data_IF_359267635017
#
_entry.id   IF_359267635017
#
_cell.length_a   1.000
_cell.length_b   1.000
_cell.length_c   1.000
_cell.angle_alpha   90.00
_cell.angle_beta   90.00
_cell.angle_gamma   90.00
#
_symmetry.space_group_name_H-M   'P 1'
#
loop_
_entity.id
_entity.type
_entity.pdbx_description
1 polymer ?
#
# COMPACT_ATOMS: atom_id res chain seq x y z
N UNK A 1 26.94 10.38 -30.03
CA UNK A 1 25.17 11.11 -30.16
C UNK A 1 24.68 10.96 -28.90
N UNK A 2 24.57 12.02 -28.17
CA UNK A 2 23.26 12.01 -27.43
C UNK A 2 21.99 12.52 -28.01
N UNK A 3 21.30 11.35 -28.55
CA UNK A 3 20.27 11.78 -29.48
C UNK A 3 19.35 11.96 -29.06
N UNK A 4 18.10 11.91 -29.31
CA UNK A 4 17.09 12.15 -29.35
C UNK A 4 15.97 11.97 -28.34
N UNK A 5 16.29 10.52 -27.87
CA UNK A 5 15.98 9.41 -26.51
C UNK A 5 16.39 10.54 -25.03
N UNK A 6 17.15 11.06 -25.00
CA UNK A 6 17.12 12.45 -23.52
C UNK A 6 16.18 13.10 -23.44
N UNK A 7 15.98 13.80 -24.37
CA UNK A 7 14.69 15.02 -24.86
C UNK A 7 13.82 13.97 -24.58
N UNK A 8 13.06 13.13 -25.09
CA UNK A 8 11.96 12.40 -25.23
C UNK A 8 11.70 11.65 -23.42
N UNK A 9 12.32 11.21 -22.93
CA UNK A 9 12.66 11.02 -21.72
C UNK A 9 12.37 11.81 -20.75
N UNK A 10 13.05 13.04 -21.01
CA UNK A 10 12.55 14.26 -20.25
C UNK A 10 11.75 15.07 -20.48
N UNK A 11 11.15 14.86 -21.67
CA UNK A 11 9.76 15.16 -21.61
C UNK A 11 8.61 14.23 -20.58
N UNK A 12 8.39 12.95 -21.39
CA UNK A 12 7.57 11.96 -21.32
C UNK A 12 7.19 11.74 -19.77
N UNK A 13 8.84 11.66 -18.87
CA UNK A 13 8.69 11.25 -17.23
C UNK A 13 8.25 12.64 -16.50
N UNK A 14 8.20 13.66 -16.54
CA UNK A 14 7.76 15.14 -16.26
C UNK A 14 6.04 15.25 -16.84
N UNK A 15 5.89 14.91 -17.52
CA UNK A 15 4.49 14.83 -18.06
C UNK A 15 3.69 13.69 -17.30
N UNK A 16 3.94 12.49 -17.22
CA UNK A 16 3.32 11.22 -16.34
C UNK A 16 2.95 11.74 -15.36
N UNK A 17 4.21 12.57 -14.76
CA UNK A 17 4.32 12.61 -13.37
C UNK A 17 2.98 13.85 -12.98
N UNK A 18 3.10 15.04 -14.15
CA UNK A 18 1.68 15.44 -13.99
C UNK A 18 0.93 15.48 -14.23
N UNK A 19 0.39 14.41 -15.40
CA UNK A 19 -0.86 13.71 -15.63
C UNK A 19 -1.41 12.98 -13.98
N UNK A 20 -0.29 12.23 -13.56
CA UNK A 20 -0.80 11.70 -12.20
C UNK A 20 -0.69 12.71 -11.23
N UNK A 21 -0.27 13.99 -11.33
CA UNK A 21 -1.19 14.56 -10.00
C UNK A 21 -2.45 15.09 -10.43
N UNK A 22 -2.43 15.22 -12.10
CA UNK A 22 -3.76 16.04 -12.60
C UNK A 22 -4.94 14.98 -12.08
N UNK A 23 -4.94 13.67 -11.35
CA UNK A 23 -5.35 13.11 -11.12
C UNK A 23 -6.82 13.04 -12.04
N UNK A 24 -6.94 13.61 -13.48
CA UNK A 24 -7.95 13.45 -14.80
C UNK A 24 -7.99 11.88 -15.06
N UNK A 25 -6.76 11.17 -15.25
CA UNK A 25 -6.68 9.77 -16.06
C UNK A 25 -6.07 8.75 -14.98
N UNK A 26 -6.65 7.45 -15.06
CA UNK A 26 -6.10 6.18 -14.29
C UNK A 26 -5.00 6.54 -14.32
N UNK A 27 -4.30 6.24 -13.08
CA UNK A 27 -2.69 6.00 -13.44
C UNK A 27 -1.85 4.55 -14.10
N UNK A 28 -3.03 3.70 -14.27
CA UNK A 28 -2.64 2.45 -15.46
C UNK A 28 -2.88 3.14 -16.92
N UNK A 29 -3.72 4.05 -17.17
CA UNK A 29 -3.66 4.27 -18.70
C UNK A 29 -2.17 5.66 -18.88
N UNK A 30 -2.23 6.09 -17.90
CA UNK A 30 -0.88 7.26 -17.62
C UNK A 30 0.53 6.49 -17.92
N UNK A 31 0.32 5.45 -16.99
CA UNK A 31 1.86 5.10 -17.33
C UNK A 31 2.06 3.60 -18.53
N UNK A 32 0.85 2.79 -18.93
CA UNK A 32 1.36 2.32 -19.93
C UNK A 32 1.11 3.18 -21.33
N UNK A 33 0.67 4.11 -21.30
CA UNK A 33 1.06 5.21 -22.60
C UNK A 33 1.98 5.87 -22.46
N UNK A 34 2.88 5.76 -21.25
CA UNK A 34 4.00 6.44 -21.37
C UNK A 34 5.19 5.58 -21.94
N UNK A 35 4.72 4.17 -21.17
CA UNK A 35 5.73 3.22 -21.70
C UNK A 35 5.28 2.56 -23.41
N UNK A 36 3.98 3.13 -23.71
CA UNK A 36 4.07 2.97 -24.91
C UNK A 36 4.56 3.91 -26.18
N UNK A 37 4.43 5.08 -25.34
CA UNK A 37 5.57 5.94 -26.42
C UNK A 37 6.97 5.54 -26.58
N UNK A 38 7.39 4.94 -25.13
CA UNK A 38 9.00 4.91 -25.03
C UNK A 38 9.42 3.65 -25.73
N UNK A 39 8.48 2.53 -26.23
CA UNK A 39 8.45 1.58 -27.15
C UNK A 39 7.95 2.00 -28.68
N UNK A 40 7.13 2.68 -28.64
CA UNK A 40 6.92 3.34 -30.53
C UNK A 40 8.40 4.12 -30.83
N UNK A 41 8.88 4.93 -29.95
CA UNK A 41 10.32 5.66 -29.89
C UNK A 41 11.45 4.98 -30.23
N UNK A 42 11.01 3.55 -30.12
CA UNK A 42 12.44 2.68 -30.06
C UNK A 42 13.57 3.27 -28.59
N UNK A 43 13.18 3.71 -27.64
CA UNK A 43 13.89 4.02 -26.66
C UNK A 43 14.22 2.61 -25.93
N UNK A 44 12.66 2.31 -25.54
CA UNK A 44 13.44 1.05 -24.45
C UNK A 44 12.89 0.07 -25.57
N UNK A 45 13.40 -1.40 -25.60
CA UNK A 45 13.58 -3.06 -26.08
C UNK A 45 11.97 -3.69 -25.99
N UNK A 46 11.50 -4.04 -26.60
CA UNK A 46 10.41 -5.08 -25.70
C UNK A 46 11.13 -5.57 -24.44
N UNK A 47 12.21 -6.09 -24.42
CA UNK A 47 12.42 -6.89 -23.19
C UNK A 47 13.01 -6.24 -22.06
N UNK A 48 13.59 -4.80 -22.79
CA UNK A 48 13.03 -3.90 -21.10
C UNK A 48 12.12 -3.34 -20.46
N UNK A 49 11.04 -3.25 -21.61
CA UNK A 49 9.54 -2.76 -21.00
C UNK A 49 9.07 -3.76 -20.32
N UNK A 50 9.37 -5.30 -20.75
CA UNK A 50 8.90 -6.16 -19.42
C UNK A 50 9.50 -6.64 -18.77
N UNK A 51 11.03 -6.04 -18.53
CA UNK A 51 11.89 -5.98 -17.37
C UNK A 51 11.09 -6.01 -16.24
N UNK A 52 10.29 -4.62 -15.54
CA UNK A 52 9.59 -4.24 -14.44
C UNK A 52 8.81 -5.25 -14.59
N UNK A 53 7.79 -6.06 -15.24
CA UNK A 53 6.71 -6.95 -14.81
C UNK A 53 7.23 -8.34 -14.32
N UNK A 54 8.58 -8.92 -14.71
CA UNK A 54 9.08 -9.55 -13.87
C UNK A 54 9.94 -9.54 -13.06
N UNK A 55 9.68 -8.73 -12.21
CA UNK A 55 10.09 -8.32 -10.63
C UNK A 55 9.87 -8.99 -9.80
N UNK A 56 10.51 -10.02 -9.10
CA UNK A 56 10.22 -10.70 -7.57
C UNK A 56 9.11 -9.63 -6.61
N UNK A 57 9.00 -8.29 -6.66
CA UNK A 57 8.14 -7.31 -5.70
C UNK A 57 7.23 -7.49 -6.98
N UNK A 58 6.79 -7.43 -8.20
CA UNK A 58 5.45 -7.78 -8.23
C UNK A 58 5.34 -8.73 -8.46
N UNK A 59 5.94 -9.51 -8.47
CA UNK A 59 5.28 -11.27 -8.26
C UNK A 59 4.90 -11.60 -6.95
N UNK A 60 5.09 -11.21 -5.63
CA UNK A 60 5.09 -10.92 -4.13
C UNK A 60 3.76 -10.44 -3.89
N UNK A 61 3.80 -9.10 -4.79
CA UNK A 61 2.39 -8.21 -4.63
C UNK A 61 1.08 -9.01 -5.20
N UNK A 62 1.26 -9.54 -6.40
CA UNK A 62 0.55 -10.66 -6.93
C UNK A 62 -0.17 -11.59 -6.06
N UNK A 63 0.66 -12.51 -5.51
CA UNK A 63 0.49 -13.19 -4.59
C UNK A 63 -0.32 -12.95 -2.80
N UNK A 64 0.40 -11.47 -2.90
CA UNK A 64 -0.47 -11.14 -1.73
C UNK A 64 -2.00 -10.71 -2.25
N UNK A 65 -2.15 -10.31 -3.37
CA UNK A 65 -3.27 -9.84 -3.66
C UNK A 65 -4.30 -11.02 -3.50
N UNK A 66 -3.80 -12.04 -4.06
CA UNK A 66 -4.67 -13.41 -4.51
C UNK A 66 -5.08 -13.95 -2.74
N UNK A 67 -4.06 -13.67 -1.67
CA UNK A 67 -4.06 -14.19 -0.49
C UNK A 67 -5.19 -13.63 0.57
N UNK A 68 -5.02 -12.75 0.13
CA UNK A 68 -6.12 -11.11 0.58
C UNK A 68 -7.52 -11.74 0.00
N UNK A 69 -7.56 -11.93 -1.37
CA UNK A 69 -9.11 -11.97 -1.79
C UNK A 69 -9.31 -13.31 -0.84
N UNK A 70 -8.86 -14.41 -1.01
CA UNK A 70 -8.95 -15.71 0.01
C UNK A 70 -9.53 -15.44 1.40
N UNK A 71 -8.75 -14.80 1.87
CA UNK A 71 -9.08 -14.17 3.18
C UNK A 71 -10.63 -13.61 3.40
N UNK A 72 -10.86 -13.22 1.81
CA UNK A 72 -12.20 -12.01 2.25
C UNK A 72 -13.21 -13.11 1.73
N UNK A 73 -12.83 -13.66 0.99
CA UNK A 73 -14.22 -14.65 0.97
C UNK A 73 -14.56 -15.88 1.67
N UNK A 74 -13.68 -16.25 2.44
CA UNK A 74 -13.89 -17.09 4.03
C UNK A 74 -14.30 -16.24 4.85
N UNK A 75 -14.42 -14.92 4.79
CA UNK A 75 -15.30 -14.18 5.67
C UNK A 75 -13.94 -14.03 7.16
N UNK A 76 -13.51 -14.48 7.24
CA UNK A 76 -11.76 -14.67 8.18
C UNK A 76 -11.74 -13.13 8.63
N UNK A 77 -11.48 -12.11 7.95
CA UNK A 77 -11.38 -10.62 7.78
C UNK A 77 -13.05 -10.11 8.93
N UNK A 78 -14.14 -10.56 8.17
CA UNK A 78 -15.22 -10.16 8.76
C UNK A 78 -15.46 -10.42 10.22
N UNK A 79 -14.96 -11.89 10.82
CA UNK A 79 -14.85 -12.38 11.97
C UNK A 79 -13.67 -11.83 12.66
N UNK A 80 -12.70 -11.46 12.15
CA UNK A 80 -11.34 -10.98 12.83
C UNK A 80 -12.08 -9.65 13.04
N UNK A 81 -12.70 -8.60 12.39
CA UNK A 81 -13.58 -7.42 13.19
C UNK A 81 -14.09 -7.45 13.61
N UNK A 82 -15.18 -8.18 13.41
CA UNK A 82 -16.31 -8.22 14.69
C UNK A 82 -15.70 -8.97 16.13
N UNK A 83 -14.38 -9.56 16.13
CA UNK A 83 -13.97 -10.51 17.34
C UNK A 83 -12.77 -9.03 18.15
N UNK A 84 -12.71 -8.53 17.17
CA UNK A 84 -11.23 -7.16 17.95
C UNK A 84 -12.07 -6.07 18.10
N UNK A 85 -13.12 -5.45 17.31
CA UNK A 85 -14.15 -4.57 18.15
C UNK A 85 -14.55 -4.27 19.18
N UNK A 86 -15.53 -5.76 19.70
CA UNK A 86 -16.19 -5.80 20.85
C UNK A 86 -17.01 -4.54 20.95
N UNK A 87 -17.18 -3.83 22.52
CA UNK A 87 -18.44 -3.23 23.05
C UNK A 87 -17.31 -1.84 23.75
N UNK A 88 -16.39 -1.27 23.48
CA UNK A 88 -16.00 -0.23 24.16
C UNK A 88 -17.01 0.48 24.75
N UNK A 89 -16.26 0.87 25.94
CA UNK A 89 -16.86 2.30 26.58
C UNK A 89 -16.59 3.78 26.70
N UNK A 90 -15.85 3.94 25.38
CA UNK A 90 -14.90 5.18 25.40
C UNK A 90 -14.74 5.11 23.49
N UNK A 91 -14.06 6.65 23.35
CA UNK A 91 -13.82 6.21 22.13
C UNK A 91 -12.00 6.61 21.70
N UNK A 92 -11.73 6.62 22.48
CA UNK A 92 -9.64 6.30 22.60
C UNK A 92 -9.96 4.97 22.65
N UNK A 93 -10.70 4.08 23.46
CA UNK A 93 -10.95 2.56 23.54
C UNK A 93 -11.18 1.95 22.08
N UNK A 94 -12.48 2.32 21.95
CA UNK A 94 -12.62 1.90 20.74
C UNK A 94 -11.67 2.36 19.19
N UNK A 95 -11.06 3.26 19.49
CA UNK A 95 -9.89 3.64 18.26
C UNK A 95 -8.70 2.39 18.90
N UNK A 96 -8.31 1.87 20.24
CA UNK A 96 -7.11 1.44 20.36
C UNK A 96 -7.43 -0.14 19.68
N UNK A 97 -8.64 -0.24 19.81
CA UNK A 97 -9.42 -1.33 19.31
C UNK A 97 -9.40 -1.87 17.74
N UNK A 98 -9.52 -0.85 17.41
CA UNK A 98 -9.62 -0.91 15.53
C UNK A 98 -7.91 -0.52 15.17
N UNK A 99 -7.12 0.57 15.81
CA UNK A 99 -5.91 0.87 15.08
C UNK A 99 -4.93 -0.22 15.01
N UNK A 100 -4.73 -0.85 16.45
CA UNK A 100 -3.88 -1.99 16.81
C UNK A 100 -3.89 -3.45 15.96
N UNK A 101 -5.23 -3.77 15.62
CA UNK A 101 -5.29 -5.01 14.77
C UNK A 101 -5.27 -4.44 13.09
N UNK A 102 -5.40 -3.19 12.73
CA UNK A 102 -5.38 -2.75 11.60
C UNK A 102 -3.58 -2.84 11.65
N UNK A 103 -3.19 -1.93 12.16
CA UNK A 103 -1.97 -1.73 11.87
C UNK A 103 -0.77 -2.78 11.81
N UNK A 104 -1.27 -3.88 12.76
CA UNK A 104 -0.30 -5.14 12.80
C UNK A 104 -0.87 -5.86 11.90
N UNK A 105 -1.87 -6.04 11.37
CA UNK A 105 -2.20 -7.50 9.69
C UNK A 105 -1.74 -6.27 9.07
N UNK A 106 -1.74 -4.91 8.53
CA UNK A 106 -0.72 -4.23 7.95
C UNK A 106 0.57 -4.59 7.51
N UNK A 107 1.29 -5.02 8.36
CA UNK A 107 2.54 -5.44 8.61
C UNK A 107 2.44 -6.45 7.36
N UNK A 108 1.72 -7.69 7.30
CA UNK A 108 1.81 -8.53 6.34
C UNK A 108 1.24 -8.20 5.00
N UNK A 109 -0.27 -7.36 4.80
CA UNK A 109 -0.93 -6.87 4.06
C UNK A 109 -1.21 -5.71 3.51
N UNK A 110 -0.68 -5.11 2.42
CA UNK A 110 -1.14 -3.98 1.70
C UNK A 110 -1.99 -2.66 2.10
N UNK A 111 -1.71 -1.91 2.44
CA UNK A 111 -2.91 -0.71 3.33
C UNK A 111 -4.34 -0.63 2.41
N UNK A 112 -4.42 -1.17 1.55
CA UNK A 112 -5.47 -0.98 0.30
C UNK A 112 -6.35 -1.82 1.06
N UNK A 113 -6.15 -3.18 0.60
CA UNK A 113 -6.86 -3.95 1.47
C UNK A 113 -7.09 -4.15 2.48
N UNK A 114 -6.32 -3.72 3.51
CA UNK A 114 -6.81 -4.01 4.88
C UNK A 114 -7.70 -3.04 5.45
N UNK A 115 -7.79 -1.79 5.03
CA UNK A 115 -8.82 -0.32 4.73
C UNK A 115 -9.70 -1.03 4.04
N UNK A 116 -9.69 -1.25 2.99
CA UNK A 116 -11.67 -2.20 2.48
C UNK A 116 -12.05 -3.00 3.26
N UNK A 117 -10.84 -4.07 3.72
CA UNK A 117 -11.96 -4.95 4.87
C UNK A 117 -12.08 -4.52 6.08
N UNK A 118 -11.58 -3.44 6.77
CA UNK A 118 -12.06 -3.20 8.17
C UNK A 118 -13.57 -2.08 8.02
N UNK A 119 -13.45 -0.96 6.90
CA UNK A 119 -14.18 -0.49 6.79
C UNK A 119 -15.70 -0.67 6.66
N UNK A 120 -16.14 -1.84 6.08
CA UNK A 120 -17.38 -2.77 6.51
C UNK A 120 -17.88 -3.12 7.45
N UNK A 121 -16.57 -3.71 8.07
CA UNK A 121 -16.76 -3.44 9.74
C UNK A 121 -17.09 -2.92 10.26
N UNK A 122 -16.09 -1.98 10.48
CA UNK A 122 -16.23 -0.30 11.14
C UNK A 122 -17.65 0.22 11.10
N UNK A 123 -18.16 0.30 9.38
CA UNK A 123 -19.52 0.41 9.22
C UNK A 123 -20.62 0.16 9.99
N UNK A 124 -20.36 -0.96 9.75
CA UNK A 124 -21.60 -2.17 10.76
C UNK A 124 -21.31 -1.70 12.17
N UNK A 125 -20.11 -2.02 12.91
CA UNK A 125 -19.78 -1.84 14.36
C UNK A 125 -20.44 -0.17 14.92
N UNK A 126 -19.64 0.69 14.42
CA UNK A 126 -20.17 2.25 14.38
C UNK A 126 -22.11 2.08 14.54
N UNK A 127 -22.44 1.28 13.70
CA UNK A 127 -24.50 1.63 13.46
C UNK A 127 -24.76 1.06 14.81
N UNK A 128 -23.90 0.05 15.10
CA UNK A 128 -24.57 -0.99 16.24
C UNK A 128 -24.40 0.26 17.55
N UNK A 129 -22.82 1.09 17.73
CA UNK A 129 -22.06 1.54 18.93
C UNK A 129 -22.65 3.13 19.11
N UNK A 130 -23.62 3.62 17.92
CA UNK A 130 -23.99 4.99 18.17
C UNK A 130 -23.04 5.78 17.62
N UNK A 131 -21.71 5.70 17.04
CA UNK A 131 -20.45 6.47 16.36
C UNK A 131 -20.95 6.70 15.70
N UNK A 132 -19.76 7.70 15.01
CA UNK A 132 -20.18 8.44 13.64
C UNK A 132 -18.91 7.20 12.98
N UNK A 133 -18.55 6.79 11.76
CA UNK A 133 -18.32 6.13 11.35
C UNK A 133 -16.53 7.24 10.39
N UNK A 134 -16.84 8.43 10.41
CA UNK A 134 -15.85 9.26 9.64
C UNK A 134 -14.71 9.34 10.57
N UNK A 135 -15.18 9.27 12.24
CA UNK A 135 -14.01 9.64 13.39
C UNK A 135 -12.98 8.05 13.45
N UNK A 136 -13.49 6.77 12.67
CA UNK A 136 -12.61 6.01 12.65
C UNK A 136 -12.22 5.45 11.01
N UNK A 137 -12.55 5.72 10.32
CA UNK A 137 -12.28 5.79 8.66
C UNK A 137 -10.94 5.90 7.76
N UNK A 138 -10.76 7.68 9.17
CA UNK A 138 -9.44 8.13 8.38
C UNK A 138 -8.10 7.66 9.41
N UNK A 139 -8.25 7.91 10.84
CA UNK A 139 -7.46 6.86 11.74
C UNK A 139 -7.11 5.21 11.19
N UNK A 140 -8.27 4.65 10.69
CA UNK A 140 -7.98 3.34 10.57
C UNK A 140 -7.10 3.15 8.96
N UNK A 141 -7.10 4.15 8.16
CA UNK A 141 -5.87 4.45 6.95
C UNK A 141 -4.94 5.05 7.54
N UNK A 142 -4.67 5.31 8.23
CA UNK A 142 -3.10 5.90 8.99
C UNK A 142 -2.48 4.78 9.51
N UNK A 143 -3.30 4.18 10.23
CA UNK A 143 -2.71 2.91 11.35
C UNK A 143 -2.07 1.76 10.17
N UNK A 144 -3.15 1.49 9.31
CA UNK A 144 -2.80 1.04 7.86
C UNK A 144 -1.65 1.26 7.59
N UNK A 145 -1.27 2.15 6.95
CA UNK A 145 -0.30 3.06 6.10
C UNK A 145 1.03 2.96 7.25
N UNK A 146 1.12 3.14 8.41
CA UNK A 146 1.94 3.00 9.68
C UNK A 146 2.41 1.58 9.74
N UNK A 147 1.75 0.91 9.88
CA UNK A 147 1.72 -0.45 10.05
C UNK A 147 2.54 -1.47 8.96
N UNK A 148 2.07 -1.31 7.59
CA UNK A 148 2.90 -1.61 6.13
C UNK A 148 4.17 -1.09 6.17
N UNK A 149 4.67 0.27 6.64
CA UNK A 149 5.98 0.56 6.51
C UNK A 149 6.90 -0.30 7.78
N UNK A 150 6.33 -1.33 8.28
CA UNK A 150 7.12 -1.87 9.43
C UNK A 150 7.72 -3.32 8.57
N UNK A 151 6.87 -3.64 7.62
CA UNK A 151 7.43 -4.91 6.85
C UNK A 151 8.08 -4.44 5.14
N UNK A 152 8.86 -5.49 4.79
CA UNK A 152 9.32 -5.40 3.10
C UNK A 152 7.60 -5.75 2.32
N UNK A 153 6.90 -6.64 3.20
CA UNK A 153 5.75 -6.87 2.20
C UNK A 153 4.90 -5.70 2.49
N UNK A 154 4.43 -5.22 3.51
CA UNK A 154 3.44 -4.00 4.04
C UNK A 154 3.01 -3.05 3.33
N UNK A 155 4.45 -3.06 2.33
CA UNK A 155 3.60 -1.64 1.18
C UNK A 155 4.66 -2.12 -0.10
N UNK A 156 3.76 -1.70 -1.47
CA UNK A 156 4.21 -1.80 -2.53
C UNK A 156 6.04 -1.35 -2.57
N UNK A 157 5.68 0.27 -1.83
CA UNK A 157 7.05 0.67 -2.36
C UNK A 157 8.20 0.24 -1.84
N UNK A 158 7.87 -0.57 -0.44
CA UNK A 158 9.60 -1.26 0.05
C UNK A 158 9.72 -2.66 -0.77
N UNK A 159 8.85 -2.95 -1.74
CA UNK A 159 9.14 -4.19 -2.87
C UNK A 159 9.69 -3.25 -3.71
N UNK A 160 9.32 -1.73 -4.40
CA UNK A 160 9.98 -1.49 -5.43
C UNK A 160 11.65 -1.28 -4.96
N UNK A 161 11.62 -0.66 -3.96
CA UNK A 161 13.13 -0.38 -3.14
C UNK A 161 14.01 -1.27 -2.93
N UNK A 162 13.76 -2.05 -2.48
CA UNK A 162 14.04 -3.84 -2.23
C UNK A 162 14.86 -4.42 -3.86
N UNK A 163 13.60 -4.18 -4.66
CA UNK A 163 13.75 -4.85 -5.87
C UNK A 163 15.03 -3.81 -6.57
N UNK A 164 14.95 -2.66 -6.59
CA UNK A 164 16.18 -1.94 -7.05
C UNK A 164 16.91 -2.08 -6.61
N UNK A 165 17.33 -2.05 -5.21
CA UNK A 165 18.65 -2.21 -4.73
C UNK A 165 19.23 -3.34 -4.86
N UNK A 166 18.14 -4.88 -4.98
CA UNK A 166 19.19 -6.09 -5.78
C UNK A 166 19.73 -6.12 -7.44
N UNK A 167 18.52 -5.10 -8.19
CA UNK A 167 19.13 -4.80 -9.27
C UNK A 167 20.34 -4.45 -9.33
N UNK A 168 20.31 -3.75 -7.97
CA UNK A 168 22.02 -2.65 -7.78
C UNK A 168 23.21 -3.48 -7.57
N UNK A 169 23.17 -4.75 -7.27
CA UNK A 169 23.64 -5.78 -6.84
C UNK A 169 24.30 -5.70 -5.24
N UNK A 170 23.21 -5.26 -4.56
CA UNK A 170 23.84 -5.51 -2.95
C UNK A 170 22.59 -6.43 -2.72
N UNK A 171 23.01 -6.85 -1.42
CA UNK A 171 21.65 -7.86 -0.85
C UNK A 171 20.18 -6.69 -0.65
N UNK A 172 19.11 -7.18 -1.09
CA UNK A 172 17.99 -6.61 -0.58
C UNK A 172 17.61 -6.36 0.90
N UNK A 173 16.77 -6.08 1.32
CA UNK A 173 16.42 -6.12 2.57
C UNK A 173 15.90 -7.19 3.24
N UNK A 174 15.96 -7.59 4.66
CA UNK A 174 15.17 -9.03 5.17
C UNK A 174 13.82 -8.11 5.60
N UNK A 175 12.62 -9.34 5.80
CA UNK A 175 11.27 -9.19 5.78
C UNK A 175 11.23 -8.10 6.92
N UNK A 176 11.76 -7.85 8.59
CA UNK A 176 11.26 -6.80 8.70
C UNK A 176 12.84 -6.02 9.46
N UNK A 177 13.81 -5.79 8.78
CA UNK A 177 14.86 -4.69 8.58
C UNK A 177 14.23 -3.49 8.74
N UNK A 178 13.17 -3.00 7.93
CA UNK A 178 12.40 -1.78 7.81
C UNK A 178 11.42 -1.63 9.51
N UNK A 179 11.37 -2.48 9.93
CA UNK A 179 10.89 -2.20 11.39
C UNK A 179 11.28 -1.84 12.05
N UNK A 180 12.63 -1.76 12.72
CA UNK A 180 13.50 -0.85 13.09
C UNK A 180 12.94 1.06 13.17
N UNK A 181 12.59 1.69 12.14
CA UNK A 181 12.20 2.72 11.40
C UNK A 181 10.54 2.64 11.85
N UNK A 182 9.84 1.34 11.07
CA UNK A 182 8.44 1.45 11.05
C UNK A 182 8.13 1.19 12.66
N UNK A 183 8.08 0.19 13.50
CA UNK A 183 7.51 0.90 14.71
C UNK A 183 7.76 1.97 15.93
N UNK A 184 8.62 3.16 15.58
CA UNK A 184 8.21 3.93 16.46
C UNK A 184 8.05 5.10 15.48
N UNK A 185 7.56 5.20 14.46
CA UNK A 185 6.41 5.61 13.76
C UNK A 185 5.05 5.10 13.58
N UNK A 186 5.19 3.93 13.73
CA UNK A 186 3.59 3.88 14.15
C UNK A 186 3.17 3.68 15.41
N UNK A 187 3.98 3.55 16.33
CA UNK A 187 3.43 4.04 17.71
C UNK A 187 3.61 5.18 17.78
N UNK A 188 3.92 6.15 18.18
CA UNK A 188 3.79 7.91 17.82
C UNK A 188 2.48 8.06 17.18
N UNK A 189 2.44 7.76 15.70
CA UNK A 189 0.90 8.19 14.92
C UNK A 189 -0.33 7.60 15.60
N UNK A 190 -0.14 6.34 16.00
CA UNK A 190 -1.29 5.52 16.55
C UNK A 190 -1.59 6.51 17.85
N UNK A 191 -0.41 6.63 18.55
CA UNK A 191 -0.81 7.94 20.26
C UNK A 191 -1.16 8.94 19.45
N UNK A 192 -1.22 9.52 18.58
CA UNK A 192 -0.73 10.67 18.24
C UNK A 192 -3.02 10.68 17.95
N UNK A 193 -3.51 9.59 16.82
CA UNK A 193 -4.45 9.22 16.49
C UNK A 193 -5.78 9.03 17.58
N UNK A 194 -5.01 8.34 18.86
CA UNK A 194 -5.78 8.08 19.93
C UNK A 194 -6.08 9.56 21.15
N UNK A 195 -4.99 10.44 21.37
CA UNK A 195 -5.22 11.46 22.00
C UNK A 195 -6.38 12.79 21.30
#
# INVERSE_FOLDING_TARGET
>A
MFPLDLFAVAIILPCSVLLLASNRFSPDTILLGALGLLLISGILTPTQALGGFASPGMATIAVLYVTVAGLRETGAIAWLGRFLLGRPTTMSLALIRLLLPAATISIFINNSPVVAMFTSAVQDWCKRSGFNASKFLLPLSYASIMGGTCSLIGTSTNLIVDGLIRQSGFPGFDLFEIAAVGLPITFVGCVYLIL
#
